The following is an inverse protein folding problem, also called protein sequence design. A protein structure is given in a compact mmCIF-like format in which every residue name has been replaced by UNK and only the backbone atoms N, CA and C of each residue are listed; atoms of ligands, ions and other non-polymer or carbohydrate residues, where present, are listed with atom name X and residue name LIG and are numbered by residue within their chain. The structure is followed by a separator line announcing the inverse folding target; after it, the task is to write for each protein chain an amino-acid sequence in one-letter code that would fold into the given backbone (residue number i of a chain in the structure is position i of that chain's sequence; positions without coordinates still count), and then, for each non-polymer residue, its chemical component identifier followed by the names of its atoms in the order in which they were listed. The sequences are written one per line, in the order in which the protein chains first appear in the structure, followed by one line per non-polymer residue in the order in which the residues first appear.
data_IF_582665916730
#
_entry.id   IF_582665916730
#
_cell.length_a   1.000
_cell.length_b   1.000
_cell.length_c   1.000
_cell.angle_alpha   90.00
_cell.angle_beta   90.00
_cell.angle_gamma   90.00
#
_symmetry.space_group_name_H-M   'P 1'
#
loop_
_entity.id
_entity.type
_entity.pdbx_description
1 polymer ?
#
# COMPACT_ATOMS: atom_id res chain seq x y z
N UNK A 1 41.98 -57.54 -17.34
CA UNK A 1 41.44 -56.51 -17.60
C UNK A 1 41.38 -54.94 -16.62
N UNK A 2 42.42 -54.43 -16.66
CA UNK A 2 42.75 -53.29 -16.08
C UNK A 2 41.71 -51.75 -16.19
N UNK A 3 40.83 -51.68 -14.96
CA UNK A 3 39.74 -50.98 -15.21
C UNK A 3 40.64 -49.29 -14.86
N UNK A 4 40.06 -48.50 -16.06
CA UNK A 4 40.98 -47.17 -15.95
C UNK A 4 40.52 -46.36 -14.80
N UNK A 5 41.41 -45.37 -14.50
CA UNK A 5 41.35 -44.44 -13.48
C UNK A 5 40.18 -43.47 -13.13
N UNK A 6 39.74 -42.93 -14.69
CA UNK A 6 38.40 -42.08 -15.07
C UNK A 6 37.21 -42.64 -14.65
N UNK A 7 37.01 -43.75 -14.36
CA UNK A 7 35.82 -44.39 -13.78
C UNK A 7 35.67 -44.51 -12.52
N UNK A 8 36.73 -44.27 -11.83
CA UNK A 8 35.98 -44.69 -9.88
C UNK A 8 36.02 -42.63 -9.80
N UNK A 9 36.25 -42.11 -10.49
CA UNK A 9 35.92 -40.72 -9.92
C UNK A 9 34.74 -39.82 -10.23
N UNK A 10 33.89 -40.29 -11.28
CA UNK A 10 32.70 -39.83 -11.55
C UNK A 10 31.69 -40.21 -10.24
N UNK A 11 31.55 -41.34 -9.35
CA UNK A 11 30.62 -41.57 -8.65
C UNK A 11 31.22 -40.72 -7.40
N UNK A 12 32.36 -40.15 -6.70
CA UNK A 12 32.68 -39.64 -6.43
C UNK A 12 32.08 -37.96 -6.24
N UNK A 13 31.99 -37.83 -7.85
CA UNK A 13 32.00 -36.39 -7.68
C UNK A 13 30.29 -35.84 -7.85
N UNK A 14 29.72 -37.35 -7.58
CA UNK A 14 27.86 -37.15 -8.07
C UNK A 14 27.55 -37.13 -6.36
N UNK A 15 28.41 -38.06 -5.72
CA UNK A 15 28.03 -37.68 -4.12
C UNK A 15 28.31 -36.46 -3.39
N UNK A 16 29.04 -35.30 -4.15
CA UNK A 16 29.98 -34.31 -3.78
C UNK A 16 28.42 -33.56 -3.71
N UNK A 17 28.45 -33.10 -5.16
CA UNK A 17 27.15 -32.51 -5.65
C UNK A 17 25.59 -32.44 -4.97
N UNK A 18 25.29 -34.16 -4.03
CA UNK A 18 24.14 -34.25 -3.90
C UNK A 18 24.01 -33.81 -1.95
N UNK A 19 25.38 -33.90 -1.82
CA UNK A 19 25.73 -33.13 -0.30
C UNK A 19 25.44 -31.77 -0.02
N UNK A 20 25.33 -31.10 -0.73
CA UNK A 20 25.26 -29.44 -1.17
C UNK A 20 24.18 -29.20 -0.73
N UNK A 21 22.58 -29.77 -0.66
CA UNK A 21 21.38 -29.93 -0.56
C UNK A 21 20.85 -29.69 0.99
N UNK A 22 21.83 -30.50 1.62
CA UNK A 22 21.45 -30.99 3.04
C UNK A 22 22.09 -30.18 4.27
N UNK A 23 22.50 -29.02 3.65
CA UNK A 23 23.40 -28.14 4.73
C UNK A 23 22.33 -27.63 5.37
N UNK A 24 22.48 -26.97 6.81
CA UNK A 24 21.24 -26.46 7.37
C UNK A 24 21.16 -24.91 7.02
N UNK A 25 20.36 -24.46 6.53
CA UNK A 25 20.09 -23.38 6.11
C UNK A 25 20.07 -22.23 7.09
N UNK A 26 21.04 -21.71 6.86
CA UNK A 26 21.63 -20.31 7.65
C UNK A 26 20.12 -19.83 8.00
N UNK A 27 19.57 -19.67 8.89
CA UNK A 27 18.03 -18.69 9.11
C UNK A 27 18.55 -17.39 8.93
N UNK A 28 18.69 -16.78 8.19
CA UNK A 28 18.74 -15.23 8.22
C UNK A 28 18.29 -14.62 8.86
N UNK A 29 18.70 -14.25 9.95
CA UNK A 29 17.82 -13.14 10.93
C UNK A 29 17.20 -11.87 10.26
N UNK A 30 15.88 -12.05 10.95
CA UNK A 30 14.91 -11.37 10.36
C UNK A 30 15.28 -10.05 10.50
N UNK A 31 15.48 -9.09 9.44
CA UNK A 31 15.62 -7.81 9.16
C UNK A 31 14.90 -7.36 10.37
N UNK A 32 15.15 -5.97 10.57
CA UNK A 32 14.91 -5.27 11.86
C UNK A 32 13.46 -4.53 11.12
N UNK A 33 12.90 -3.71 12.29
CA UNK A 33 11.73 -3.27 12.37
C UNK A 33 11.41 -2.61 10.87
N UNK A 34 10.26 -2.58 10.04
CA UNK A 34 9.92 -1.92 8.86
C UNK A 34 9.39 -0.91 9.05
N UNK A 35 9.75 0.29 8.79
CA UNK A 35 8.53 1.28 9.10
C UNK A 35 7.67 1.14 7.77
N UNK A 36 6.29 1.42 8.37
CA UNK A 36 5.32 1.68 7.77
C UNK A 36 4.52 3.31 7.85
N UNK A 37 4.12 3.58 6.63
CA UNK A 37 3.20 4.94 6.55
C UNK A 37 1.81 4.18 6.52
N UNK A 38 0.60 4.33 7.20
CA UNK A 38 -0.95 4.12 7.62
C UNK A 38 -1.50 5.67 7.32
N UNK A 39 -2.01 4.98 6.23
CA UNK A 39 -2.90 6.86 5.33
C UNK A 39 -4.31 6.25 5.63
N UNK A 40 -4.77 6.74 6.71
CA UNK A 40 -6.04 6.31 7.06
C UNK A 40 -7.28 7.35 6.88
N UNK A 41 -8.37 6.66 6.35
CA UNK A 41 -9.74 7.36 6.35
C UNK A 41 -10.59 6.97 7.23
N UNK A 42 -12.03 7.21 7.81
CA UNK A 42 -13.06 6.83 7.46
C UNK A 42 -14.32 7.75 7.21
N UNK A 43 -15.71 7.10 7.37
CA UNK A 43 -16.65 8.69 7.99
C UNK A 43 -16.85 9.12 5.97
N UNK A 44 -16.50 8.82 4.87
CA UNK A 44 -16.44 8.87 3.61
C UNK A 44 -17.82 9.53 3.12
N UNK A 45 -18.54 8.62 3.62
CA UNK A 45 -20.46 8.88 3.22
C UNK A 45 -20.15 9.68 1.84
N UNK A 46 -19.47 9.16 0.65
CA UNK A 46 -19.87 9.46 -0.63
C UNK A 46 -19.66 10.72 -1.11
N UNK A 47 -18.43 11.74 0.06
CA UNK A 47 -18.21 13.02 -0.40
C UNK A 47 -17.44 13.47 -1.64
N UNK A 48 -18.18 13.02 -2.79
CA UNK A 48 -17.15 12.88 -4.03
C UNK A 48 -17.13 14.44 -4.67
N UNK A 49 -18.04 15.36 -4.62
CA UNK A 49 -18.11 16.50 -4.98
C UNK A 49 -16.92 17.40 -4.49
N UNK A 50 -16.39 18.48 -5.01
CA UNK A 50 -15.39 19.69 -4.48
C UNK A 50 -16.13 20.08 -3.18
N UNK A 51 -14.87 20.44 -2.24
CA UNK A 51 -15.70 21.20 -0.93
C UNK A 51 -16.16 22.29 -1.39
N UNK A 52 -17.92 22.20 -0.55
CA UNK A 52 -18.82 23.44 -0.43
C UNK A 52 -19.03 23.68 1.02
N UNK A 53 -17.42 23.30 2.05
CA UNK A 53 -17.11 23.90 3.35
C UNK A 53 -15.30 24.47 3.07
N UNK A 54 -15.62 25.37 3.73
CA UNK A 54 -13.61 25.47 4.49
C UNK A 54 -13.50 25.53 5.49
N UNK A 55 -12.23 25.06 5.82
CA UNK A 55 -11.58 24.94 7.17
C UNK A 55 -10.81 25.79 7.35
N UNK A 56 -10.84 26.79 8.98
CA UNK A 56 -9.34 27.38 9.11
C UNK A 56 -8.22 26.56 9.24
N UNK A 57 -7.57 27.24 8.39
CA UNK A 57 -5.79 26.68 8.64
C UNK A 57 -5.08 27.90 8.51
N UNK A 58 -3.32 27.79 9.20
CA UNK A 58 -2.82 28.41 8.89
C UNK A 58 -2.03 28.88 7.97
N UNK A 59 -2.15 30.18 7.04
CA UNK A 59 -0.79 30.55 6.01
C UNK A 59 0.29 30.49 6.52
N UNK A 60 1.30 31.05 5.26
CA UNK A 60 2.34 30.74 5.32
C UNK A 60 2.99 31.93 6.37
N UNK A 61 2.33 33.08 6.53
CA UNK A 61 2.38 34.73 7.08
C UNK A 61 1.92 33.97 8.91
N UNK A 62 1.62 33.15 9.13
CA UNK A 62 0.71 32.87 10.39
C UNK A 62 -0.30 32.86 10.61
N UNK A 63 -1.41 33.70 9.58
CA UNK A 63 -2.30 34.17 9.42
C UNK A 63 -3.53 33.10 9.25
N UNK A 64 -4.99 33.02 9.64
CA UNK A 64 -5.82 32.65 9.59
C UNK A 64 -6.49 32.25 8.17
N UNK A 65 -6.42 31.02 7.31
CA UNK A 65 -6.64 31.42 6.18
C UNK A 65 -8.18 30.24 6.17
N UNK A 66 -9.14 30.37 5.21
CA UNK A 66 -10.15 29.44 5.30
C UNK A 66 -9.87 28.98 3.46
N UNK A 67 -9.22 27.60 4.05
CA UNK A 67 -9.59 26.46 2.96
C UNK A 67 -10.41 25.72 2.89
N UNK A 68 -10.60 25.27 1.66
CA UNK A 68 -11.83 24.62 0.87
C UNK A 68 -11.46 23.13 0.78
N UNK A 69 -12.04 22.18 2.03
CA UNK A 69 -12.18 20.79 1.82
C UNK A 69 -12.88 19.92 2.34
N UNK A 70 -11.92 18.60 1.57
CA UNK A 70 -13.34 17.38 1.59
C UNK A 70 -13.35 17.16 -0.47
N UNK A 71 -13.88 16.23 -0.59
CA UNK A 71 -14.14 16.10 -1.86
C UNK A 71 -12.76 14.82 -2.46
N UNK A 72 -13.56 13.98 -3.28
CA UNK A 72 -12.89 12.94 -3.36
C UNK A 72 -11.21 13.04 -4.04
N UNK A 73 -11.19 14.27 -4.88
CA UNK A 73 -9.85 14.48 -5.94
C UNK A 73 -9.03 15.10 -5.01
N UNK A 74 -9.31 15.72 -3.99
CA UNK A 74 -8.53 16.74 -2.99
C UNK A 74 -7.86 15.32 -2.30
N UNK A 75 -8.61 14.62 -1.40
CA UNK A 75 -8.54 13.34 -1.20
C UNK A 75 -7.18 12.02 -1.80
N UNK A 76 -7.93 12.32 -2.99
CA UNK A 76 -6.64 11.32 -3.83
C UNK A 76 -5.30 11.95 -4.18
N UNK A 77 -5.51 13.61 -4.03
CA UNK A 77 -4.04 14.00 -4.45
C UNK A 77 -3.10 14.32 -3.25
N UNK A 78 -3.77 14.51 -1.83
CA UNK A 78 -3.18 14.02 -0.41
C UNK A 78 -2.31 12.59 -0.18
N UNK A 79 -3.31 11.53 -0.87
CA UNK A 79 -2.52 10.15 -0.57
C UNK A 79 -1.65 10.24 -1.42
N UNK A 80 -1.85 10.39 -3.10
CA UNK A 80 -0.93 10.52 -3.92
C UNK A 80 0.37 10.82 -3.21
N UNK A 81 0.51 12.00 -3.35
CA UNK A 81 1.42 13.11 -2.02
C UNK A 81 2.47 11.87 -0.79
N UNK A 82 1.45 11.58 -0.25
CA UNK A 82 1.86 10.39 1.09
C UNK A 82 2.65 9.56 0.78
N UNK A 83 1.83 8.69 -0.51
CA UNK A 83 2.67 7.21 -1.32
C UNK A 83 3.99 8.09 -1.67
N UNK A 84 4.21 9.04 -2.51
CA UNK A 84 5.04 9.09 -3.32
C UNK A 84 6.36 9.13 -2.49
N UNK A 85 6.07 9.32 -0.95
CA UNK A 85 7.00 10.03 -0.21
C UNK A 85 7.24 9.09 0.96
N UNK A 86 6.69 7.76 1.02
CA UNK A 86 6.45 6.37 1.89
C UNK A 86 6.54 5.35 0.74
N UNK A 87 7.72 4.94 1.15
CA UNK A 87 7.80 3.03 -0.14
C UNK A 87 6.61 2.24 0.74
N UNK A 88 6.93 2.38 1.58
CA UNK A 88 6.46 1.34 2.77
C UNK A 88 4.88 2.32 3.25
N UNK A 89 3.62 2.04 2.18
CA UNK A 89 2.42 2.74 2.79
C UNK A 89 1.30 1.61 2.53
N UNK A 90 0.25 1.87 3.33
CA UNK A 90 -1.15 1.29 3.45
C UNK A 90 -2.12 2.39 3.45
N UNK A 91 -2.99 2.56 2.58
CA UNK A 91 -3.82 3.21 2.21
C UNK A 91 -5.29 2.25 2.94
N UNK A 92 -5.97 2.81 4.41
CA UNK A 92 -6.61 1.93 4.58
C UNK A 92 -7.97 2.71 4.96
N UNK A 93 -9.20 2.03 4.97
CA UNK A 93 -10.44 2.57 5.81
C UNK A 93 -11.15 2.31 6.93
N UNK A 94 -11.62 2.91 8.13
CA UNK A 94 -12.01 2.13 8.90
C UNK A 94 -13.60 2.23 9.14
N UNK A 95 -14.44 1.93 7.66
CA UNK A 95 -15.19 2.09 7.33
C UNK A 95 -16.20 3.47 7.02
N UNK A 96 -17.68 3.42 7.18
CA UNK A 96 -18.09 4.50 6.51
C UNK A 96 -17.88 5.00 5.18
N UNK A 97 -17.27 4.38 4.19
CA UNK A 97 -17.55 5.10 3.03
C UNK A 97 -18.85 5.55 2.18
N UNK A 98 -19.58 4.25 2.84
CA UNK A 98 -20.77 4.43 1.65
C UNK A 98 -21.72 4.87 2.29
N UNK A 99 -23.78 4.74 2.53
CA UNK A 99 -24.52 5.34 3.14
C UNK A 99 -24.62 7.04 3.42
N UNK A 100 -25.69 7.61 3.75
CA UNK A 100 -25.77 8.82 4.12
C UNK A 100 -25.13 9.45 3.01
N UNK A 101 -25.27 9.21 2.01
CA UNK A 101 -23.97 9.57 0.65
C UNK A 101 -24.57 11.00 0.05
N UNK A 102 -24.10 11.86 -0.28
CA UNK A 102 -24.84 12.70 -1.16
C UNK A 102 -25.36 12.04 -2.85
N UNK A 103 -26.14 13.17 -3.26
CA UNK A 103 -27.02 12.38 -4.10
C UNK A 103 -25.99 12.16 -5.81
N UNK A 104 -24.73 12.25 -5.63
CA UNK A 104 -24.10 11.70 -7.02
C UNK A 104 -23.00 10.52 -6.64
N UNK A 105 -23.46 9.96 -5.16
CA UNK A 105 -23.31 8.89 -5.08
C UNK A 105 -24.70 8.00 -5.02
N UNK A 106 -25.45 8.47 -3.84
CA UNK A 106 -26.66 7.60 -3.41
C UNK A 106 -27.55 7.34 -4.39
N UNK A 107 -27.46 8.26 -5.67
CA UNK A 107 -28.42 7.69 -6.83
C UNK A 107 -27.79 6.51 -7.28
N UNK A 108 -26.98 6.35 -7.50
CA UNK A 108 -26.20 5.18 -8.12
C UNK A 108 -25.46 4.05 -6.85
N UNK A 109 -26.35 3.90 -6.06
CA UNK A 109 -26.34 2.75 -4.75
C UNK A 109 -24.41 2.62 -4.68
N UNK A 110 -24.40 4.19 -4.38
CA UNK A 110 -22.75 4.20 -3.93
C UNK A 110 -21.70 3.78 -4.78
N UNK A 111 -21.94 3.18 -6.04
CA UNK A 111 -20.89 2.57 -7.48
C UNK A 111 -20.05 3.82 -7.23
N UNK A 112 -20.05 5.66 -7.66
CA UNK A 112 -19.28 6.08 -8.21
C UNK A 112 -18.08 6.32 -6.61
N UNK A 113 -18.55 5.97 -5.09
CA UNK A 113 -17.74 5.94 -4.24
C UNK A 113 -16.55 5.00 -4.11
N UNK A 114 -17.28 3.72 -4.70
CA UNK A 114 -16.12 3.02 -4.60
C UNK A 114 -15.44 2.26 -5.71
N UNK A 115 -15.75 3.26 -6.77
CA UNK A 115 -14.75 3.65 -8.33
C UNK A 115 -13.51 4.76 -7.34
N UNK A 116 -14.39 6.09 -6.89
CA UNK A 116 -13.08 6.39 -6.24
C UNK A 116 -12.39 5.75 -5.26
N UNK A 117 -12.84 5.25 -4.14
CA UNK A 117 -11.56 4.79 -3.85
C UNK A 117 -10.69 3.28 -4.20
N UNK A 118 -11.41 3.06 -5.48
CA UNK A 118 -10.71 1.95 -6.41
C UNK A 118 -9.20 2.94 -6.96
N UNK A 119 -9.82 3.99 -7.51
CA UNK A 119 -8.94 4.78 -7.69
C UNK A 119 -7.79 5.73 -6.91
N UNK A 120 -8.21 5.58 -6.02
CA UNK A 120 -7.39 6.26 -4.87
C UNK A 120 -6.70 5.25 -4.31
N UNK A 121 -6.79 3.97 -4.87
CA UNK A 121 -5.66 2.89 -4.26
C UNK A 121 -5.69 2.26 -2.57
N UNK A 122 -7.13 2.23 -2.32
CA UNK A 122 -7.23 1.91 -0.82
C UNK A 122 -6.63 0.15 -1.19
N UNK A 123 -6.36 -0.10 -0.40
CA UNK A 123 -5.57 -1.62 0.17
C UNK A 123 -7.11 -2.54 0.69
#
# INVERSE_FOLDING_TARGET
MVLEPTMRVIPLLLLAIMSACAGPRAVQPASGPVAVKIIALNDFHGALEPPKLAVPARGSSGEEVQVPAGGAAHLASAVARLKATNPNHLVVSAGDLTSASPFVSSQFLDEPTVLAMNLIGLD
#
